data_IF_236020677819
#
_entry.id   IF_236020677819
#
_cell.length_a   1.000
_cell.length_b   1.000
_cell.length_c   1.000
_cell.angle_alpha   90.00
_cell.angle_beta   90.00
_cell.angle_gamma   90.00
#
_symmetry.space_group_name_H-M   'P 1'
#
loop_
_entity.id
_entity.type
_entity.pdbx_description
1 polymer ?
#
# COMPACT_ATOMS: atom_id res chain seq x y z
N UNK A 1 -77.77 1.35 -24.80
CA UNK A 1 -77.76 2.24 -23.55
C UNK A 1 -76.65 3.35 -23.50
N UNK A 2 -76.87 4.46 -23.82
CA UNK A 2 -75.24 5.01 -23.42
C UNK A 2 -75.46 5.58 -21.70
N UNK A 3 -74.33 4.94 -21.29
CA UNK A 3 -74.25 5.17 -19.87
C UNK A 3 -73.96 7.22 -19.96
N UNK A 4 -74.66 7.53 -19.37
CA UNK A 4 -74.65 9.46 -18.93
C UNK A 4 -73.10 9.21 -17.85
N UNK A 5 -72.10 9.55 -17.92
CA UNK A 5 -71.14 9.80 -17.41
C UNK A 5 -71.04 11.44 -16.91
N UNK A 6 -71.87 11.15 -15.49
CA UNK A 6 -71.88 12.09 -14.70
C UNK A 6 -70.78 13.32 -14.60
N UNK A 7 -70.32 14.10 -15.48
CA UNK A 7 -69.04 14.90 -14.90
C UNK A 7 -69.34 16.20 -13.32
N UNK A 8 -69.05 15.39 -12.54
CA UNK A 8 -69.45 16.29 -11.07
C UNK A 8 -67.99 17.03 -10.83
N UNK A 9 -68.27 18.13 -11.30
CA UNK A 9 -67.15 19.10 -10.73
C UNK A 9 -66.81 19.21 -9.19
N UNK A 10 -65.93 19.75 -8.56
CA UNK A 10 -66.01 20.31 -7.00
C UNK A 10 -66.69 22.00 -7.35
N UNK A 11 -66.85 21.82 -5.90
CA UNK A 11 -68.12 23.02 -5.24
C UNK A 11 -66.70 24.11 -4.90
N UNK A 12 -66.94 25.49 -4.98
CA UNK A 12 -65.70 26.23 -4.24
C UNK A 12 -65.62 25.77 -2.72
N UNK A 13 -66.77 25.51 -2.06
CA UNK A 13 -66.31 25.41 -0.56
C UNK A 13 -65.59 24.18 -0.31
N UNK A 14 -65.85 23.10 -1.10
CA UNK A 14 -64.65 21.90 -1.43
C UNK A 14 -63.38 22.34 -1.70
N UNK A 15 -63.28 23.21 -2.64
CA UNK A 15 -61.60 23.92 -2.98
C UNK A 15 -61.21 24.56 -1.85
N UNK A 16 -61.76 25.35 -0.87
CA UNK A 16 -61.75 26.34 -0.06
C UNK A 16 -61.15 25.24 1.29
N UNK A 17 -61.67 24.15 1.45
CA UNK A 17 -61.40 23.29 2.66
C UNK A 17 -60.03 22.42 2.40
N UNK A 18 -60.06 22.10 1.04
CA UNK A 18 -58.93 20.84 0.46
C UNK A 18 -58.00 22.01 0.51
N UNK A 19 -57.73 23.39 0.09
CA UNK A 19 -56.20 23.95 0.06
C UNK A 19 -56.01 24.29 1.17
N UNK A 20 -57.04 24.73 2.49
CA UNK A 20 -56.58 25.19 4.14
C UNK A 20 -55.98 23.88 4.45
N UNK A 21 -56.63 22.58 4.30
CA UNK A 21 -56.04 21.14 4.94
C UNK A 21 -54.80 20.70 4.36
N UNK A 22 -54.34 21.05 3.00
CA UNK A 22 -53.08 20.49 2.19
C UNK A 22 -52.12 21.89 2.86
N UNK A 23 -52.30 22.67 2.69
CA UNK A 23 -51.33 24.04 3.33
C UNK A 23 -50.78 23.73 4.80
N UNK A 24 -51.70 23.22 5.82
CA UNK A 24 -51.64 22.96 7.25
C UNK A 24 -50.71 22.08 7.00
N UNK A 25 -51.06 20.41 6.52
CA UNK A 25 -49.83 19.42 5.86
C UNK A 25 -48.82 19.53 5.79
N UNK A 26 -48.89 20.46 4.78
CA UNK A 26 -47.51 20.49 3.95
C UNK A 26 -46.40 21.30 5.16
N UNK A 27 -47.16 22.71 5.56
CA UNK A 27 -46.31 23.29 7.23
C UNK A 27 -45.80 22.58 8.17
N UNK A 28 -46.68 21.43 8.52
CA UNK A 28 -46.30 20.49 9.67
C UNK A 28 -45.04 19.39 8.95
N UNK A 29 -45.36 18.72 7.59
CA UNK A 29 -44.13 18.28 7.19
C UNK A 29 -42.89 19.03 6.80
N UNK A 30 -43.24 19.91 6.16
CA UNK A 30 -41.85 20.74 6.03
C UNK A 30 -40.83 21.20 6.56
N UNK A 31 -41.73 21.62 8.15
CA UNK A 31 -40.89 21.76 9.37
C UNK A 31 -40.14 20.63 9.79
N UNK A 32 -40.61 19.40 10.01
CA UNK A 32 -40.30 18.04 10.77
C UNK A 32 -39.53 17.64 9.26
N UNK A 33 -39.05 18.03 7.94
CA UNK A 33 -38.29 17.69 7.23
C UNK A 33 -36.76 18.54 7.20
N UNK A 34 -37.28 19.93 7.39
CA UNK A 34 -35.93 20.66 7.64
C UNK A 34 -35.17 20.63 8.32
N UNK A 35 -36.00 20.16 10.29
CA UNK A 35 -35.47 19.75 11.46
C UNK A 35 -34.56 18.78 10.96
N UNK A 36 -34.88 17.76 10.47
CA UNK A 36 -34.15 16.19 10.26
C UNK A 36 -33.22 16.54 9.49
N UNK A 37 -33.25 17.50 8.49
CA UNK A 37 -31.87 17.55 7.27
C UNK A 37 -30.92 18.52 8.17
N UNK A 38 -30.79 19.04 9.09
CA UNK A 38 -30.23 19.46 10.02
C UNK A 38 -29.74 18.72 11.54
N UNK A 39 -29.95 17.93 11.81
CA UNK A 39 -29.76 17.01 12.44
C UNK A 39 -29.14 15.61 11.78
N UNK A 40 -29.35 15.79 10.77
CA UNK A 40 -28.17 14.23 9.53
C UNK A 40 -27.45 15.29 9.52
N UNK A 41 -27.11 16.13 9.15
CA UNK A 41 -25.84 17.19 8.94
C UNK A 41 -25.11 17.14 10.15
N UNK A 42 -25.33 17.81 11.41
CA UNK A 42 -24.87 17.28 12.34
C UNK A 42 -24.20 16.24 13.01
N UNK A 43 -24.87 15.42 12.43
CA UNK A 43 -24.42 13.36 12.80
C UNK A 43 -23.47 13.29 11.66
N UNK A 44 -23.92 13.78 10.61
CA UNK A 44 -22.73 13.12 9.71
C UNK A 44 -21.19 13.85 10.35
N UNK A 45 -21.31 15.19 10.19
CA UNK A 45 -20.19 15.74 10.71
C UNK A 45 -18.96 14.96 12.31
N UNK A 46 -20.20 14.68 13.10
CA UNK A 46 -19.85 14.29 14.42
C UNK A 46 -19.43 13.22 13.96
N UNK A 47 -19.42 11.62 12.91
CA UNK A 47 -19.18 10.55 12.33
C UNK A 47 -18.10 10.87 11.39
N UNK A 48 -17.66 11.85 10.69
CA UNK A 48 -16.01 11.94 10.42
C UNK A 48 -15.32 12.45 11.28
N UNK A 49 -15.61 13.41 12.45
CA UNK A 49 -14.80 13.53 13.34
C UNK A 49 -14.50 12.27 14.47
N UNK A 50 -15.61 11.48 14.42
CA UNK A 50 -15.58 10.56 15.28
C UNK A 50 -14.43 8.86 14.28
N UNK A 51 -14.40 8.89 13.45
CA UNK A 51 -13.74 8.54 12.21
C UNK A 51 -11.95 8.68 12.23
N UNK A 52 -12.27 10.74 12.65
CA UNK A 52 -10.49 10.92 12.51
C UNK A 52 -10.02 10.61 13.89
N UNK A 53 -10.97 10.44 15.36
CA UNK A 53 -10.62 10.34 16.35
C UNK A 53 -10.05 8.28 16.32
N UNK A 54 -11.03 7.76 15.47
CA UNK A 54 -10.35 6.55 15.90
C UNK A 54 -9.08 6.13 14.85
N UNK A 55 -9.32 6.85 13.72
CA UNK A 55 -7.80 6.94 13.05
C UNK A 55 -6.61 7.44 14.26
N UNK A 56 -6.42 8.16 14.87
CA UNK A 56 -5.78 8.43 15.69
C UNK A 56 -5.64 7.74 16.91
N UNK A 57 -6.60 7.22 17.70
CA UNK A 57 -6.36 6.02 18.57
C UNK A 57 -6.14 4.64 17.61
N UNK A 58 -6.03 4.55 16.59
CA UNK A 58 -5.63 3.40 16.04
C UNK A 58 -4.05 3.14 15.49
N UNK A 59 -3.64 4.76 15.59
CA UNK A 59 -2.10 4.62 15.18
C UNK A 59 -1.26 4.83 16.19
N UNK A 60 -1.82 5.42 17.53
CA UNK A 60 -1.57 4.91 18.58
C UNK A 60 -1.43 3.82 19.41
N UNK A 61 -2.45 3.09 19.05
CA UNK A 61 -2.34 1.36 18.96
C UNK A 61 -1.55 0.85 18.32
N UNK A 62 -0.97 1.27 17.43
CA UNK A 62 -0.31 0.24 16.64
C UNK A 62 1.29 1.03 16.88
N UNK A 63 1.51 2.17 17.19
CA UNK A 63 3.56 2.24 18.01
C UNK A 63 3.27 1.43 18.91
N UNK A 64 1.84 1.14 19.99
CA UNK A 64 2.23 1.01 21.67
C UNK A 64 2.54 -0.36 21.27
N UNK A 65 1.65 -1.21 20.15
CA UNK A 65 2.18 -2.55 20.33
C UNK A 65 3.33 -2.98 19.66
N UNK A 66 3.75 -2.32 18.99
CA UNK A 66 4.79 -2.37 18.26
C UNK A 66 6.43 -1.85 19.40
N UNK A 67 6.14 -0.84 20.17
CA UNK A 67 6.64 -0.35 21.50
C UNK A 67 7.58 -1.77 23.01
N UNK A 68 8.18 -1.00 23.58
CA UNK A 68 8.83 -1.74 24.46
C UNK A 68 9.16 -0.76 25.31
N UNK A 69 9.27 -0.66 26.77
CA UNK A 69 9.73 0.50 28.03
C UNK A 69 8.37 1.08 27.99
N UNK A 70 6.75 0.92 28.14
CA UNK A 70 6.14 1.67 28.76
C UNK A 70 6.51 2.33 30.00
N UNK A 71 6.55 3.88 29.73
CA UNK A 71 6.64 4.49 30.93
C UNK A 71 5.56 5.67 30.92
N UNK A 72 4.22 5.35 31.85
CA UNK A 72 3.66 6.47 32.22
C UNK A 72 4.18 7.54 33.29
N UNK A 73 4.12 8.63 33.38
CA UNK A 73 4.63 9.48 34.73
C UNK A 73 5.98 10.40 33.39
N UNK A 74 5.93 11.37 34.32
CA UNK A 74 6.80 12.41 34.60
C UNK A 74 8.06 11.80 35.08
N UNK A 75 8.37 10.36 35.67
CA UNK A 75 8.77 10.36 36.03
C UNK A 75 10.50 9.83 35.50
N UNK A 76 11.29 10.34 35.70
CA UNK A 76 12.80 10.16 35.41
C UNK A 76 13.54 8.93 35.92
N UNK A 77 14.36 8.02 35.36
CA UNK A 77 14.41 8.05 33.99
C UNK A 77 13.11 7.50 32.80
N UNK A 78 13.16 8.66 32.01
CA UNK A 78 11.92 8.38 30.65
C UNK A 78 12.32 7.19 30.09
N UNK A 79 13.77 6.47 30.17
CA UNK A 79 13.48 5.04 29.48
C UNK A 79 13.54 3.41 30.19
N UNK A 80 12.65 4.04 31.70
CA UNK A 80 12.63 2.83 32.37
C UNK A 80 11.51 3.03 32.93
N UNK A 81 10.79 1.32 32.71
CA UNK A 81 9.19 0.73 32.35
C UNK A 81 8.53 1.88 34.01
N UNK A 82 7.51 2.34 33.40
CA UNK A 82 6.93 2.89 34.80
C UNK A 82 4.95 2.47 34.70
N UNK A 83 4.57 2.12 35.47
CA UNK A 83 3.17 2.21 35.63
C UNK A 83 2.16 3.26 36.40
N UNK A 84 1.00 3.46 35.78
CA UNK A 84 0.02 4.65 36.29
C UNK A 84 -0.93 4.21 36.10
N UNK A 85 -1.86 4.72 36.48
CA UNK A 85 -3.68 4.77 36.75
C UNK A 85 -4.05 5.89 35.79
N UNK A 86 -3.39 7.00 35.82
CA UNK A 86 -3.61 8.05 34.83
C UNK A 86 -2.22 8.89 34.84
N UNK A 87 -2.18 9.04 33.42
CA UNK A 87 -1.10 10.31 33.44
C UNK A 87 -1.73 11.43 31.69
N UNK A 88 -1.58 11.83 31.73
CA UNK A 88 -1.75 13.14 30.46
C UNK A 88 -0.45 12.41 29.25
N UNK A 89 0.55 11.80 29.48
CA UNK A 89 1.55 11.30 28.72
C UNK A 89 1.98 10.23 29.22
N UNK A 90 2.28 9.27 27.88
CA UNK A 90 2.70 8.37 28.02
C UNK A 90 4.05 8.11 26.98
N UNK A 91 5.17 7.61 27.49
CA UNK A 91 6.22 6.86 26.37
C UNK A 91 6.57 5.87 26.46
N UNK A 92 7.27 5.69 25.59
CA UNK A 92 7.49 4.17 25.03
C UNK A 92 9.29 4.05 24.27
N UNK A 93 9.42 3.01 24.06
CA UNK A 93 10.84 2.81 22.87
C UNK A 93 9.73 2.05 21.85
N UNK A 94 10.50 2.84 20.82
CA UNK A 94 10.34 2.46 19.24
C UNK A 94 10.81 1.05 19.51
N UNK A 95 9.87 -0.22 18.50
CA UNK A 95 10.53 -1.13 17.79
C UNK A 95 11.68 -0.91 16.78
N UNK A 96 12.37 0.43 16.69
CA UNK A 96 13.53 0.62 15.51
C UNK A 96 14.55 1.61 16.64
N UNK A 97 14.07 1.87 17.72
CA UNK A 97 14.94 2.79 18.78
C UNK A 97 15.76 1.88 19.51
N UNK A 98 16.67 2.28 20.02
CA UNK A 98 17.32 1.84 20.99
C UNK A 98 17.29 2.07 22.35
N UNK A 99 17.04 0.77 23.11
CA UNK A 99 16.04 0.80 24.48
C UNK A 99 17.15 1.76 25.91
N UNK A 100 19.05 1.59 25.21
CA UNK A 100 19.84 2.58 26.05
C UNK A 100 20.19 3.74 25.69
N UNK A 101 19.17 4.51 24.54
CA UNK A 101 19.35 5.77 24.36
C UNK A 101 18.40 6.44 25.10
N UNK A 102 18.34 7.54 25.96
CA UNK A 102 17.13 8.22 26.30
C UNK A 102 16.48 9.87 25.25
N UNK A 103 16.61 9.31 24.83
CA UNK A 103 16.43 10.68 23.29
C UNK A 103 15.69 10.42 22.20
N UNK A 104 15.46 9.15 22.11
CA UNK A 104 14.63 8.72 20.67
C UNK A 104 13.30 7.81 21.25
N UNK A 105 12.86 8.06 22.57
CA UNK A 105 11.57 7.56 22.90
C UNK A 105 10.76 8.47 22.37
N UNK A 106 9.25 7.37 21.94
CA UNK A 106 8.28 8.16 21.29
C UNK A 106 7.43 9.05 22.68
N UNK A 107 7.01 9.91 22.23
CA UNK A 107 5.95 10.48 23.96
C UNK A 107 4.67 10.32 22.82
N UNK A 108 3.13 10.07 23.73
CA UNK A 108 2.47 10.60 23.30
C UNK A 108 1.71 11.10 24.42
N UNK A 109 1.19 12.51 24.33
CA UNK A 109 0.77 13.67 25.21
C UNK A 109 -0.37 14.18 24.93
N UNK A 110 -1.36 14.81 25.47
CA UNK A 110 -2.40 15.11 25.35
C UNK A 110 -2.45 16.72 26.15
N UNK A 111 -2.07 17.79 25.94
CA UNK A 111 -1.86 19.18 25.94
C UNK A 111 -2.63 19.89 25.17
N UNK A 112 -3.16 21.55 25.66
CA UNK A 112 -3.73 22.30 25.49
C UNK A 112 -5.12 21.64 24.31
N UNK A 113 -5.85 20.46 25.28
CA UNK A 113 -6.94 19.93 24.70
C UNK A 113 -6.96 19.26 23.53
N UNK A 114 -5.38 18.39 22.75
CA UNK A 114 -5.02 18.23 21.72
C UNK A 114 -4.44 16.93 21.72
N UNK A 115 -4.05 15.71 20.96
CA UNK A 115 -3.06 14.71 20.96
C UNK A 115 -1.76 15.18 20.57
N UNK A 116 -0.86 15.33 21.31
CA UNK A 116 0.57 15.69 19.93
C UNK A 116 1.10 14.56 20.53
N UNK A 117 2.38 14.12 19.44
CA UNK A 117 3.23 12.99 19.30
C UNK A 117 4.51 13.27 19.16
N UNK A 118 5.83 13.29 19.80
CA UNK A 118 6.90 13.25 19.63
C UNK A 118 7.82 11.77 19.79
N UNK A 119 9.10 11.91 18.73
CA UNK A 119 9.57 10.94 18.53
C UNK A 119 11.05 11.10 19.35
N UNK A 120 11.17 11.95 19.84
CA UNK A 120 12.67 12.61 20.34
C UNK A 120 12.80 12.73 22.06
N UNK A 121 12.05 11.67 22.49
CA UNK A 121 11.58 11.79 24.13
C UNK A 121 11.15 13.49 24.55
N UNK A 122 10.18 13.84 23.72
CA UNK A 122 9.35 15.19 24.58
C UNK A 122 10.24 16.65 24.15
N UNK A 123 11.41 16.34 23.29
CA UNK A 123 12.25 17.41 23.24
C UNK A 123 11.05 18.59 22.06
N UNK A 124 10.67 17.90 21.46
CA UNK A 124 9.37 18.72 20.60
C UNK A 124 8.59 18.23 20.18
N UNK A 125 6.98 18.84 19.53
CA UNK A 125 6.07 18.11 19.48
C UNK A 125 5.56 19.42 17.89
N UNK A 126 5.68 18.69 16.88
CA UNK A 126 5.47 19.72 15.78
C UNK A 126 3.80 19.25 15.24
N UNK A 127 3.48 18.84 15.46
CA UNK A 127 2.49 18.45 14.94
C UNK A 127 1.24 18.00 16.21
N UNK A 128 -0.15 18.46 15.94
CA UNK A 128 -1.63 18.00 16.39
C UNK A 128 -2.18 16.78 16.08
N UNK A 129 -2.59 15.87 16.25
CA UNK A 129 -3.40 14.67 15.59
C UNK A 129 -4.54 15.00 15.19
N UNK A 130 -5.08 15.29 16.33
CA UNK A 130 -6.59 15.79 16.47
C UNK A 130 -7.27 17.11 16.04
N UNK A 131 -8.16 17.39 15.06
CA UNK A 131 -8.80 18.16 14.42
C UNK A 131 -8.97 19.36 15.44
N UNK A 132 -9.44 20.82 14.98
CA UNK A 132 -8.83 21.73 16.06
C UNK A 132 -10.15 22.12 16.98
N UNK A 133 -11.27 21.51 16.14
CA UNK A 133 -13.05 21.13 16.27
C UNK A 133 -13.57 20.52 17.59
N UNK A 134 -11.84 19.52 17.73
CA UNK A 134 -12.18 18.30 18.73
C UNK A 134 -11.21 19.19 20.19
N UNK A 135 -11.99 19.37 21.03
CA UNK A 135 -11.10 19.95 22.50
C UNK A 135 -11.08 18.60 23.40
N UNK A 136 -10.06 18.04 24.05
CA UNK A 136 -10.28 17.09 25.14
C UNK A 136 -9.92 17.24 26.13
N UNK A 137 -10.82 16.70 26.90
CA UNK A 137 -11.16 16.91 28.32
C UNK A 137 -9.83 16.45 28.76
N UNK A 138 -8.83 17.18 29.74
CA UNK A 138 -7.40 16.91 30.26
C UNK A 138 -7.93 16.18 31.85
N UNK A 139 -8.72 16.02 32.36
CA UNK A 139 -9.24 15.71 33.64
C UNK A 139 -10.16 14.18 33.44
N UNK A 140 -10.61 14.01 32.37
CA UNK A 140 -11.08 12.99 31.97
C UNK A 140 -10.40 11.89 30.94
N UNK A 141 -9.55 12.40 30.07
CA UNK A 141 -8.59 11.74 29.26
C UNK A 141 -7.40 11.42 29.70
N UNK A 142 -6.65 10.13 29.66
CA UNK A 142 -5.44 9.99 29.58
C UNK A 142 -5.16 8.60 29.20
N UNK A 143 -3.70 8.08 29.64
CA UNK A 143 -3.39 6.96 29.29
C UNK A 143 -3.07 5.94 30.99
N UNK A 144 -3.22 5.10 30.86
CA UNK A 144 -2.88 3.92 31.71
C UNK A 144 -2.40 2.97 31.62
N UNK A 145 -0.62 2.74 32.37
CA UNK A 145 0.04 1.68 31.97
C UNK A 145 0.05 0.75 33.23
N UNK A 146 0.28 -0.70 33.05
CA UNK A 146 -0.24 -2.10 33.71
C UNK A 146 0.82 -3.02 33.30
N UNK A 147 1.33 -3.11 34.36
CA UNK A 147 2.02 -4.71 34.10
C UNK A 147 3.38 -4.20 33.09
N UNK A 148 4.07 -3.18 33.40
CA UNK A 148 5.24 -2.71 32.43
C UNK A 148 6.12 -3.11 33.38
N UNK A 149 6.29 -3.11 34.52
CA UNK A 149 7.66 -3.94 34.89
C UNK A 149 8.27 -4.89 34.80
N UNK A 150 10.16 -5.17 34.41
CA UNK A 150 10.39 -6.14 34.27
C UNK A 150 10.29 -7.36 35.11
N UNK A 151 10.16 -8.72 34.49
CA UNK A 151 10.23 -9.73 35.21
C UNK A 151 8.69 -10.28 35.85
N UNK A 152 7.93 -9.77 35.93
CA UNK A 152 6.56 -9.90 37.17
C UNK A 152 5.55 -11.11 35.93
N UNK A 153 6.00 -11.19 35.07
CA UNK A 153 5.92 -12.32 34.53
C UNK A 153 4.01 -11.52 33.99
N UNK A 154 3.71 -10.31 33.84
CA UNK A 154 2.45 -10.18 33.74
C UNK A 154 2.87 -9.36 32.25
N UNK A 155 1.64 -8.89 30.86
CA UNK A 155 1.82 -8.98 29.98
C UNK A 155 1.34 -7.11 30.31
N UNK A 156 2.66 -6.61 29.67
CA UNK A 156 2.03 -4.97 30.16
C UNK A 156 0.48 -4.77 28.54
N UNK A 157 0.03 -3.87 29.38
CA UNK A 157 -1.55 -3.34 28.77
C UNK A 157 -1.70 -1.73 28.97
N UNK A 158 -2.07 -1.07 27.48
CA UNK A 158 -2.15 0.51 27.79
C UNK A 158 -4.12 0.76 27.67
N UNK A 159 -4.11 1.35 28.91
CA UNK A 159 -5.57 2.22 28.73
C UNK A 159 -5.83 3.35 27.90
N UNK A 160 -6.56 3.58 27.34
CA UNK A 160 -6.53 4.71 26.33
C UNK A 160 -8.19 5.06 26.71
N UNK A 161 -7.82 6.67 27.17
CA UNK A 161 -9.40 7.05 27.16
C UNK A 161 -9.42 8.62 26.90
N UNK A 162 -10.37 9.23 26.07
CA UNK A 162 -10.27 10.00 25.26
C UNK A 162 -11.76 10.55 25.33
N UNK A 163 -11.95 11.61 26.50
CA UNK A 163 -13.12 12.12 26.82
C UNK A 163 -12.68 14.37 25.98
N UNK A 164 -14.14 14.42 25.53
CA UNK A 164 -14.17 16.29 25.55
C UNK A 164 -15.25 16.55 24.85
N UNK A 165 -15.39 17.85 24.16
CA UNK A 165 -16.08 18.22 23.45
C UNK A 165 -15.95 18.43 21.84
N UNK A 166 -16.72 18.15 21.00
CA UNK A 166 -16.95 18.26 19.31
C UNK A 166 -17.52 19.64 19.04
N UNK A 167 -16.81 20.81 19.03
CA UNK A 167 -17.75 22.15 18.75
C UNK A 167 -18.08 21.93 17.16
N UNK A 168 -19.34 22.16 16.68
CA UNK A 168 -19.80 22.19 15.48
C UNK A 168 -20.93 23.33 15.31
N UNK A 169 -20.61 24.25 14.58
CA UNK A 169 -21.69 25.10 14.49
C UNK A 169 -21.84 26.05 16.05
N UNK A 170 -20.97 25.92 17.04
CA UNK A 170 -20.75 26.52 18.33
C UNK A 170 -22.17 25.73 19.32
N UNK A 171 -22.30 24.58 19.13
CA UNK A 171 -22.93 23.79 19.80
C UNK A 171 -21.91 22.63 20.35
N UNK A 172 -21.60 22.27 21.15
CA UNK A 172 -20.76 21.37 22.10
C UNK A 172 -21.47 20.52 22.03
N UNK A 173 -20.75 19.34 21.91
CA UNK A 173 -21.38 18.00 21.69
C UNK A 173 -20.22 16.50 22.61
N UNK A 174 -20.33 16.37 24.02
CA UNK A 174 -19.41 15.47 24.09
C UNK A 174 -19.40 14.09 23.71
N UNK A 175 -18.07 13.30 24.28
CA UNK A 175 -17.48 12.48 23.61
C UNK A 175 -16.92 11.46 24.44
N UNK A 176 -16.96 10.74 24.35
CA UNK A 176 -15.98 9.63 25.40
C UNK A 176 -15.86 8.60 24.30
N UNK A 177 -14.08 7.96 24.44
CA UNK A 177 -13.75 6.73 23.92
C UNK A 177 -12.92 6.37 24.66
N UNK A 178 -12.78 4.91 24.74
CA UNK A 178 -12.20 3.84 25.56
C UNK A 178 -11.82 3.01 24.70
N UNK A 179 -10.33 2.85 25.04
CA UNK A 179 -9.71 1.20 24.40
C UNK A 179 -8.61 1.07 25.28
N UNK A 180 -8.21 -0.28 25.68
CA UNK A 180 -7.71 -1.57 26.29
C UNK A 180 -6.88 -2.16 25.45
N UNK A 181 -5.13 -2.27 25.44
CA UNK A 181 -4.63 -2.82 24.64
C UNK A 181 -3.80 -3.58 25.25
N UNK A 182 -3.98 -5.08 24.69
CA UNK A 182 -3.21 -6.15 25.42
C UNK A 182 -1.56 -6.63 24.48
N UNK A 183 -0.34 -6.05 24.86
CA UNK A 183 0.58 -5.96 23.87
C UNK A 183 1.34 -7.18 23.25
N UNK A 184 1.18 -8.57 23.76
CA UNK A 184 1.70 -9.71 24.21
C UNK A 184 0.69 -10.57 22.79
N UNK A 185 -0.40 -10.74 22.65
CA UNK A 185 -1.48 -11.15 22.40
C UNK A 185 -1.47 -10.74 20.62
N UNK A 186 -1.03 -9.54 20.63
CA UNK A 186 -1.31 -9.18 19.51
C UNK A 186 -0.21 -8.96 18.22
N UNK A 187 0.78 -8.84 19.03
CA UNK A 187 2.49 -7.93 18.54
C UNK A 187 2.66 -9.74 17.53
N UNK A 188 2.73 -10.99 18.15
CA UNK A 188 2.24 -12.29 17.29
C UNK A 188 1.71 -12.34 16.32
N UNK A 189 0.62 -11.85 16.14
CA UNK A 189 -0.41 -12.02 15.29
C UNK A 189 0.19 -10.82 13.83
N UNK A 190 0.62 -9.60 14.21
CA UNK A 190 1.20 -8.23 13.87
C UNK A 190 2.59 -8.99 12.97
N UNK A 191 3.42 -9.61 13.48
CA UNK A 191 4.37 -10.30 13.46
C UNK A 191 4.22 -11.56 12.20
N UNK A 192 3.21 -12.52 12.87
CA UNK A 192 2.99 -13.26 11.27
C UNK A 192 2.13 -12.72 9.72
N UNK A 193 1.82 -11.31 9.94
CA UNK A 193 1.17 -10.54 9.17
C UNK A 193 2.19 -9.99 8.13
N UNK A 194 3.12 -9.36 8.75
CA UNK A 194 4.30 -8.83 8.27
C UNK A 194 5.56 -10.04 7.65
N UNK A 195 5.44 -11.30 8.22
CA UNK A 195 6.34 -12.02 7.22
C UNK A 195 5.00 -12.48 5.91
N UNK A 196 3.80 -12.51 5.78
CA UNK A 196 2.92 -12.90 5.10
C UNK A 196 3.16 -11.90 4.38
N UNK A 197 3.53 -10.45 4.41
CA UNK A 197 3.80 -9.41 3.09
C UNK A 197 4.77 -9.57 2.97
N UNK A 198 5.97 -9.34 3.18
CA UNK A 198 7.32 -9.61 3.20
C UNK A 198 7.01 -10.83 1.73
N UNK A 199 6.72 -11.72 2.14
CA UNK A 199 6.36 -13.31 1.11
C UNK A 199 5.86 -12.83 -0.24
N UNK A 200 4.67 -12.01 0.03
CA UNK A 200 4.18 -11.69 -0.78
C UNK A 200 5.03 -10.55 -1.87
N UNK A 201 5.73 -9.57 -1.07
CA UNK A 201 6.55 -8.53 -2.22
C UNK A 201 7.32 -9.73 -2.92
N UNK A 202 8.01 -10.49 -2.13
CA UNK A 202 9.20 -11.34 -2.78
C UNK A 202 8.38 -12.32 -4.26
N UNK A 203 7.38 -12.91 -4.20
CA UNK A 203 6.73 -13.40 -5.04
C UNK A 203 6.23 -12.30 -6.18
N UNK A 204 5.80 -11.66 -5.80
CA UNK A 204 5.63 -10.44 -7.13
C UNK A 204 6.96 -9.84 -7.66
N UNK A 205 8.05 -9.72 -7.16
CA UNK A 205 9.28 -9.03 -7.53
C UNK A 205 9.69 -10.60 -8.53
N UNK A 206 9.19 -12.02 -7.95
CA UNK A 206 10.04 -13.08 -8.71
C UNK A 206 9.05 -12.97 -9.84
N UNK A 207 7.51 -13.10 -9.95
CA UNK A 207 6.75 -12.97 -11.11
C UNK A 207 7.12 -11.78 -12.31
N UNK A 208 7.51 -10.97 -11.72
CA UNK A 208 8.08 -9.39 -13.06
C UNK A 208 9.01 -10.42 -13.30
N UNK A 209 10.14 -10.40 -12.30
CA UNK A 209 11.45 -10.81 -13.27
C UNK A 209 11.04 -12.10 -14.17
N UNK A 210 10.31 -13.07 -13.90
CA UNK A 210 10.10 -14.24 -14.62
C UNK A 210 9.05 -13.63 -15.97
N UNK A 211 8.46 -12.63 -15.75
CA UNK A 211 7.79 -12.52 -17.32
C UNK A 211 8.45 -11.39 -17.91
N UNK A 212 9.82 -10.37 -16.99
CA UNK A 212 10.80 -9.95 -18.29
C UNK A 212 11.67 -11.16 -18.90
N UNK A 213 12.05 -12.10 -18.14
CA UNK A 213 13.08 -12.75 -18.97
C UNK A 213 11.96 -13.76 -20.06
N UNK A 214 11.35 -13.97 -19.83
CA UNK A 214 9.92 -14.74 -20.21
C UNK A 214 10.68 -14.03 -21.76
N UNK A 215 9.83 -12.50 -21.97
CA UNK A 215 9.74 -11.81 -23.12
C UNK A 215 11.63 -11.47 -23.70
N UNK A 216 12.16 -11.46 -22.92
CA UNK A 216 13.84 -11.07 -23.53
C UNK A 216 14.30 -12.36 -24.16
N UNK A 217 13.38 -13.77 -23.65
CA UNK A 217 14.01 -14.81 -24.41
C UNK A 217 13.71 -15.11 -25.67
N UNK A 218 12.10 -14.40 -26.02
CA UNK A 218 11.51 -14.65 -27.47
C UNK A 218 12.06 -13.49 -27.47
N UNK A 219 12.17 -12.07 -27.41
CA UNK A 219 13.03 -11.13 -28.45
C UNK A 219 14.29 -12.05 -28.75
N UNK A 220 15.18 -12.87 -28.31
CA UNK A 220 16.26 -13.31 -28.65
C UNK A 220 16.21 -14.06 -29.55
N UNK A 221 15.15 -14.77 -30.35
CA UNK A 221 14.76 -15.59 -31.01
C UNK A 221 14.50 -14.92 -32.56
N UNK A 222 13.39 -14.00 -32.75
CA UNK A 222 13.01 -12.62 -33.24
C UNK A 222 14.24 -11.95 -33.51
N UNK A 223 15.39 -11.93 -33.17
CA UNK A 223 16.58 -11.13 -33.78
C UNK A 223 17.13 -12.18 -35.01
N UNK A 224 17.30 -12.99 -34.32
CA UNK A 224 17.85 -14.06 -35.05
C UNK A 224 17.05 -14.67 -36.19
N UNK A 225 15.71 -14.58 -36.34
CA UNK A 225 14.74 -14.21 -37.27
C UNK A 225 15.11 -12.80 -38.36
N UNK A 226 15.31 -11.96 -37.34
CA UNK A 226 15.74 -10.62 -37.81
C UNK A 226 16.70 -11.00 -39.41
N UNK A 227 17.72 -11.50 -38.74
CA UNK A 227 19.07 -11.59 -39.26
C UNK A 227 18.91 -12.50 -40.77
N UNK A 228 18.30 -13.66 -40.43
CA UNK A 228 17.95 -14.74 -41.40
C UNK A 228 17.12 -13.80 -42.43
N UNK A 229 16.25 -13.36 -41.88
CA UNK A 229 14.88 -12.47 -42.87
C UNK A 229 15.91 -11.23 -43.66
N UNK A 230 16.83 -10.54 -43.51
CA UNK A 230 17.70 -9.51 -44.14
C UNK A 230 18.59 -10.20 -44.67
N UNK A 231 19.22 -11.30 -44.71
CA UNK A 231 20.16 -12.19 -45.60
C UNK A 231 18.88 -12.54 -46.68
N UNK A 232 17.61 -12.81 -46.36
CA UNK A 232 16.86 -13.24 -47.55
C UNK A 232 16.34 -12.37 -48.72
N UNK A 233 16.61 -10.97 -47.87
CA UNK A 233 15.92 -9.79 -48.85
C UNK A 233 17.21 -8.99 -49.43
N UNK A 234 18.35 -9.25 -48.92
CA UNK A 234 19.41 -8.89 -49.85
C UNK A 234 20.22 -9.94 -50.76
N UNK A 235 19.62 -10.79 -50.72
CA UNK A 235 20.25 -12.02 -51.88
C UNK A 235 21.44 -13.09 -51.28
N UNK A 236 21.53 -12.59 -50.51
CA UNK A 236 22.74 -13.77 -49.66
C UNK A 236 21.90 -15.23 -49.07
N UNK A 237 20.68 -15.47 -48.92
CA UNK A 237 20.56 -16.06 -48.53
C UNK A 237 20.33 -16.96 -47.15
N UNK A 238 20.45 -18.04 -47.18
CA UNK A 238 20.62 -19.22 -46.61
C UNK A 238 21.91 -19.37 -45.81
N UNK A 239 23.07 -19.04 -46.94
CA UNK A 239 24.14 -18.86 -46.79
C UNK A 239 24.79 -17.64 -46.03
N UNK A 240 24.68 -16.37 -46.15
CA UNK A 240 24.97 -15.43 -45.60
C UNK A 240 24.38 -15.40 -44.24
N UNK A 241 23.04 -15.96 -44.34
CA UNK A 241 22.55 -16.32 -42.33
C UNK A 241 23.39 -17.24 -41.42
N UNK A 242 23.56 -17.98 -42.39
CA UNK A 242 24.63 -19.01 -41.29
C UNK A 242 26.09 -18.18 -41.31
N UNK A 243 26.76 -17.66 -41.72
CA UNK A 243 28.05 -17.08 -41.81
C UNK A 243 27.76 -15.78 -40.66
N UNK A 244 26.61 -14.97 -41.08
CA UNK A 244 26.37 -14.21 -39.67
C UNK A 244 26.53 -14.58 -38.56
N UNK A 245 25.60 -15.66 -38.61
CA UNK A 245 24.74 -16.11 -36.80
C UNK A 245 26.58 -17.49 -36.63
N UNK A 246 27.19 -17.55 -37.36
CA UNK A 246 28.10 -18.92 -37.18
C UNK A 246 28.90 -18.07 -35.72
N UNK A 247 28.78 -17.32 -35.37
CA UNK A 247 30.12 -16.96 -33.71
C UNK A 247 28.98 -17.37 -32.23
N UNK A 248 27.08 -17.74 -32.89
CA UNK A 248 26.16 -18.00 -31.79
C UNK A 248 26.22 -19.63 -31.81
N UNK A 249 26.95 -20.67 -32.74
CA UNK A 249 27.19 -21.47 -32.25
C UNK A 249 27.68 -21.88 -30.90
N UNK A 250 28.45 -21.41 -30.27
CA UNK A 250 29.15 -21.74 -28.59
C UNK A 250 28.19 -20.62 -27.69
N UNK A 251 26.93 -20.20 -28.45
CA UNK A 251 26.51 -18.95 -27.45
C UNK A 251 26.86 -17.63 -27.74
N UNK A 252 26.14 -16.51 -28.50
CA UNK A 252 25.98 -15.09 -28.33
C UNK A 252 25.39 -14.70 -27.45
N UNK A 253 25.38 -13.23 -27.32
CA UNK A 253 24.38 -12.01 -27.43
C UNK A 253 23.98 -11.21 -28.24
N UNK A 254 22.88 -10.73 -28.85
CA UNK A 254 22.68 -10.08 -29.87
C UNK A 254 21.78 -8.77 -29.29
N UNK A 255 22.05 -7.78 -30.14
CA UNK A 255 21.84 -6.24 -30.15
C UNK A 255 20.72 -6.30 -30.63
N UNK A 256 19.55 -5.32 -29.76
CA UNK A 256 18.14 -5.10 -30.54
C UNK A 256 17.98 -4.27 -31.20
N UNK A 257 19.14 -3.43 -31.53
CA UNK A 257 18.78 -2.12 -32.40
C UNK A 257 19.81 -2.18 -33.52
N UNK A 258 20.95 -2.93 -33.50
CA UNK A 258 21.38 -2.90 -34.49
C UNK A 258 22.11 -4.27 -35.10
N UNK A 259 21.27 -5.27 -34.16
CA UNK A 259 21.72 -6.66 -34.60
C UNK A 259 23.31 -7.07 -34.66
N UNK A 260 23.99 -6.18 -33.71
CA UNK A 260 25.48 -6.84 -33.50
C UNK A 260 25.85 -7.71 -32.46
N UNK A 261 26.27 -8.79 -32.83
CA UNK A 261 26.81 -10.17 -32.15
C UNK A 261 27.94 -9.48 -31.67
N UNK A 262 27.45 -10.25 -30.27
CA UNK A 262 28.89 -10.19 -29.24
C UNK A 262 28.79 -11.50 -28.07
N UNK A 263 29.83 -11.58 -27.79
CA UNK A 263 29.94 -12.80 -25.84
C UNK A 263 29.76 -11.81 -24.70
N UNK A 264 28.45 -10.81 -24.69
CA UNK A 264 28.62 -9.63 -23.71
C UNK A 264 27.52 -10.59 -22.96
N UNK A 265 27.05 -11.48 -22.36
CA UNK A 265 25.44 -11.92 -22.09
C UNK A 265 24.72 -11.27 -21.10
N UNK A 266 25.52 -10.08 -20.29
CA UNK A 266 25.08 -9.74 -19.51
C UNK A 266 24.18 -8.44 -20.43
N UNK A 267 22.97 -8.15 -19.68
CA UNK A 267 21.93 -7.19 -20.09
C UNK A 267 22.06 -5.95 -19.28
N UNK A 268 21.71 -5.22 -19.77
CA UNK A 268 21.68 -3.96 -19.00
C UNK A 268 20.16 -2.87 -20.05
N UNK A 269 19.77 -2.16 -18.78
CA UNK A 269 18.70 -1.36 -19.65
C UNK A 269 18.87 -0.31 -19.68
N UNK A 270 18.90 0.20 -20.72
CA UNK A 270 19.39 1.43 -21.25
C UNK A 270 18.11 3.01 -21.20
N UNK A 271 18.68 3.97 -21.14
CA UNK A 271 17.81 5.31 -21.13
C UNK A 271 17.37 5.42 -22.33
N UNK A 272 17.29 4.67 -23.61
CA UNK A 272 16.18 4.88 -24.92
C UNK A 272 15.12 3.20 -24.61
N UNK A 273 14.98 2.75 -23.52
CA UNK A 273 14.52 1.99 -23.27
C UNK A 273 14.33 0.08 -23.50
N UNK A 274 15.99 0.22 -23.72
CA UNK A 274 15.99 -1.63 -24.17
C UNK A 274 16.96 -1.99 -23.47
N UNK A 275 16.95 -3.36 -23.25
CA UNK A 275 17.79 -4.38 -22.79
C UNK A 275 19.11 -4.78 -23.86
N UNK A 276 20.04 -4.03 -23.98
CA UNK A 276 21.40 -4.45 -24.41
C UNK A 276 22.78 -4.85 -24.14
N UNK A 277 23.32 -5.67 -24.72
CA UNK A 277 24.21 -6.45 -24.24
C UNK A 277 25.54 -5.69 -23.80
N UNK A 278 25.96 -5.96 -22.61
CA UNK A 278 26.92 -4.70 -21.99
C UNK A 278 28.09 -5.98 -20.87
N UNK A 279 29.39 -5.30 -20.99
CA UNK A 279 30.44 -5.70 -20.27
C UNK A 279 29.89 -5.59 -18.78
N UNK A 280 28.78 -5.00 -18.05
CA UNK A 280 28.58 -4.39 -16.65
C UNK A 280 28.04 -5.65 -16.37
N UNK A 281 27.51 -6.12 -15.11
CA UNK A 281 26.07 -6.64 -14.72
C UNK A 281 25.33 -5.92 -14.39
N UNK A 282 24.43 -7.17 -15.56
CA UNK A 282 22.85 -6.72 -15.66
C UNK A 282 22.21 -7.63 -14.29
N UNK A 283 20.79 -7.46 -14.60
CA UNK A 283 19.90 -8.36 -13.85
C UNK A 283 19.57 -9.55 -14.16
N UNK A 284 19.98 -9.83 -15.63
CA UNK A 284 19.40 -10.43 -16.74
C UNK A 284 20.62 -10.90 -17.66
N UNK A 285 20.66 -12.50 -17.69
CA UNK A 285 21.92 -12.72 -18.67
C UNK A 285 21.35 -13.53 -19.96
N UNK A 286 21.43 -13.00 -21.01
CA UNK A 286 21.21 -13.86 -22.38
C UNK A 286 21.95 -14.57 -22.89
N UNK A 287 21.63 -16.01 -23.58
CA UNK A 287 22.45 -16.63 -24.39
C UNK A 287 22.01 -17.03 -25.34
N UNK A 288 22.38 -16.58 -26.83
CA UNK A 288 21.75 -17.06 -27.64
C UNK A 288 22.53 -17.91 -28.60
N UNK A 289 21.54 -19.38 -28.62
CA UNK A 289 22.75 -20.41 -29.54
C UNK A 289 21.97 -20.97 -30.91
N UNK A 290 22.75 -20.77 -31.73
CA UNK A 290 22.07 -21.17 -33.08
C UNK A 290 22.85 -22.70 -33.26
N UNK A 291 21.97 -23.80 -33.98
CA UNK A 291 22.63 -25.14 -34.22
C UNK A 291 22.37 -25.34 -35.44
N UNK A 292 22.85 -26.01 -36.27
CA UNK A 292 22.55 -26.17 -37.67
C UNK A 292 22.36 -28.07 -38.25
N UNK A 293 21.55 -28.87 -37.96
CA UNK A 293 21.24 -30.01 -37.72
C UNK A 293 21.32 -30.55 -39.23
N UNK A 294 22.58 -31.19 -39.74
CA UNK A 294 22.47 -31.69 -41.25
C UNK A 294 22.41 -30.88 -42.11
N UNK A 295 22.87 -29.69 -42.23
CA UNK A 295 23.01 -29.05 -43.45
C UNK A 295 22.55 -27.49 -43.12
N UNK A 296 22.83 -26.51 -44.21
CA UNK A 296 22.43 -25.35 -43.91
C UNK A 296 21.07 -25.33 -44.51
N UNK A 297 20.46 -25.83 -44.39
CA UNK A 297 18.38 -26.00 -44.62
C UNK A 297 17.72 -25.30 -43.61
N UNK A 298 18.18 -26.27 -42.02
CA UNK A 298 17.71 -25.54 -40.85
C UNK A 298 18.32 -25.41 -39.58
N UNK A 299 17.95 -24.47 -39.27
CA UNK A 299 18.53 -23.98 -37.74
C UNK A 299 17.55 -23.89 -36.66
N UNK A 300 18.13 -24.83 -35.44
CA UNK A 300 17.50 -24.71 -34.23
C UNK A 300 18.12 -23.83 -33.40
N UNK A 301 17.27 -22.53 -33.16
CA UNK A 301 17.85 -21.53 -32.35
C UNK A 301 16.97 -22.03 -31.04
N UNK A 302 18.13 -21.54 -29.89
CA UNK A 302 17.67 -21.81 -28.83
C UNK A 302 18.17 -20.20 -27.71
N UNK A 303 17.14 -19.60 -27.00
CA UNK A 303 17.47 -18.27 -25.87
C UNK A 303 17.12 -18.56 -24.77
N UNK A 304 18.35 -18.65 -23.77
CA UNK A 304 18.16 -18.77 -22.51
C UNK A 304 18.75 -17.74 -21.79
N UNK A 305 17.34 -17.12 -20.95
CA UNK A 305 17.72 -15.76 -20.05
C UNK A 305 17.72 -16.55 -18.82
N UNK A 306 18.93 -16.05 -17.96
CA UNK A 306 18.91 -16.34 -16.34
C UNK A 306 18.60 -14.98 -15.75
N UNK A 307 18.36 -15.32 -14.55
CA UNK A 307 18.30 -14.29 -13.22
C UNK A 307 18.68 -14.62 -12.37
N UNK A 308 19.49 -13.96 -11.27
CA UNK A 308 19.09 -14.15 -9.56
C UNK A 308 17.86 -13.62 -8.56
N UNK A 309 17.64 -14.53 -8.28
CA UNK A 309 16.01 -14.09 -7.36
C UNK A 309 16.88 -14.00 -5.77
N UNK A 310 17.53 -12.91 -5.12
CA UNK A 310 18.25 -13.30 -3.64
C UNK A 310 19.40 -14.15 -4.37
N UNK A 311 20.21 -15.33 -3.77
CA UNK A 311 20.79 -16.41 -3.87
C UNK A 311 20.63 -17.77 -4.77
N UNK A 312 18.96 -17.39 -5.21
CA UNK A 312 19.00 -18.21 -6.00
C UNK A 312 18.87 -18.34 -7.65
N UNK A 313 19.84 -18.82 -8.20
CA UNK A 313 19.43 -19.00 -9.87
C UNK A 313 18.38 -19.91 -10.51
N UNK A 314 17.67 -18.74 -11.25
CA UNK A 314 16.01 -19.40 -11.90
C UNK A 314 17.17 -19.04 -13.84
N UNK A 315 16.09 -19.45 -14.72
CA UNK A 315 16.79 -19.87 -16.05
C UNK A 315 14.76 -19.87 -16.65
N UNK A 316 14.64 -18.97 -17.80
CA UNK A 316 13.85 -19.66 -19.01
C UNK A 316 13.93 -19.90 -20.13
N UNK A 317 14.20 -20.93 -20.81
CA UNK A 317 14.74 -21.03 -22.51
C UNK A 317 13.22 -21.36 -23.19
N UNK A 318 13.48 -20.89 -23.92
CA UNK A 318 13.13 -20.60 -25.35
C UNK A 318 13.66 -21.30 -26.62
N UNK A 319 12.74 -21.93 -27.34
CA UNK A 319 13.40 -23.11 -28.69
C UNK A 319 12.70 -23.04 -29.74
N UNK A 320 12.78 -22.75 -30.93
CA UNK A 320 12.59 -22.69 -32.28
C UNK A 320 13.83 -23.08 -33.37
N UNK A 321 13.15 -23.84 -34.26
CA UNK A 321 13.52 -24.46 -35.85
C UNK A 321 13.04 -23.35 -36.75
N UNK A 322 14.41 -22.84 -37.45
CA UNK A 322 14.12 -21.81 -38.78
C UNK A 322 14.50 -22.64 -39.76
N UNK A 323 13.67 -22.57 -40.87
CA UNK A 323 13.99 -23.71 -42.27
C UNK A 323 13.79 -22.16 -43.20
N UNK A 324 15.05 -22.87 -44.10
CA UNK A 324 15.24 -22.16 -45.28
C UNK A 324 13.74 -22.38 -46.28
N UNK A 325 14.25 -20.05 -46.30
CA UNK A 325 12.63 -19.92 -47.07
C UNK A 325 13.19 -19.57 -48.62
N UNK A 326 12.31 -20.36 -49.56
CA UNK A 326 12.55 -20.24 -50.60
C UNK A 326 11.76 -19.19 -51.55
N UNK A 327 11.98 -18.09 -52.18
CA UNK A 327 10.93 -17.26 -52.79
C UNK A 327 10.68 -17.30 -54.45
#
# INVERSE_FOLDING_TARGET
MKLKTNQSGFSLIEMMVSVAIFSLVITIGGAAVLNQNATFKKTQHLREINDNLAFVMEEISRHLRLGSNYNCGSSLPIEEPNDCLSDAEITFEHVFGNPDNSNDQWVYRINNGQIQKSKNSGSNFPLDLTPVEVEIDPDLSGFSVFGSEPNNGFQPRVLIRLAGVINYKGQPTPFSLQTLFAILIFSSSLAALLVVSGGGINSTVFAKNQLVASFLAQEGIEMVRNIRDNNVLNGDGWGGFGVDVIDCVGGCAIDPVDLAISTNYDLQYDSTGFFRPSLTAGLFQRTITVYFPGGFSEAMVTSEVSWNHGSTPHKITFRENLFEVTW
#
